data_IF_041663071735
#
_entry.id   IF_041663071735
#
_cell.length_a   1.000
_cell.length_b   1.000
_cell.length_c   1.000
_cell.angle_alpha   90.00
_cell.angle_beta   90.00
_cell.angle_gamma   90.00
#
_symmetry.space_group_name_H-M   'P 1'
#
loop_
_entity.id
_entity.type
_entity.pdbx_description
1 polymer ?
#
# COMPACT_ATOMS: atom_id res chain seq x y z
N UNK A 1 -17.59 13.12 -37.06
CA UNK A 1 -16.93 11.84 -36.00
C UNK A 1 -16.90 12.74 -34.77
N UNK A 2 -17.80 13.04 -34.41
CA UNK A 2 -17.56 13.55 -32.81
C UNK A 2 -16.44 12.61 -32.18
N UNK A 3 -15.13 12.62 -31.73
CA UNK A 3 -14.35 12.15 -30.71
C UNK A 3 -14.85 12.30 -29.60
N UNK A 4 -16.04 11.41 -29.19
CA UNK A 4 -15.98 11.36 -27.69
C UNK A 4 -14.51 11.12 -27.00
N UNK A 5 -14.41 12.38 -26.22
CA UNK A 5 -13.43 11.91 -25.50
C UNK A 5 -14.10 10.97 -24.34
N UNK A 6 -13.30 9.96 -24.17
CA UNK A 6 -13.59 9.25 -22.77
C UNK A 6 -12.73 10.29 -21.43
N UNK A 7 -13.95 10.19 -20.34
CA UNK A 7 -13.39 10.71 -19.69
C UNK A 7 -12.30 9.86 -18.89
N UNK A 8 -10.97 10.67 -18.81
CA UNK A 8 -9.60 9.93 -18.69
C UNK A 8 -10.05 9.54 -17.12
N UNK A 9 -10.02 8.12 -16.54
CA UNK A 9 -9.73 7.36 -15.00
C UNK A 9 -8.71 7.00 -14.84
N UNK A 10 -7.90 7.51 -13.42
CA UNK A 10 -6.76 7.27 -13.28
C UNK A 10 -7.35 6.68 -11.87
N UNK A 11 -6.53 5.36 -11.70
CA UNK A 11 -6.19 4.88 -10.15
C UNK A 11 -4.70 4.89 -9.56
N UNK A 12 -4.61 5.34 -8.55
CA UNK A 12 -3.46 5.50 -7.76
C UNK A 12 -3.73 4.80 -6.80
N UNK A 13 -2.86 3.50 -6.71
CA UNK A 13 -2.42 2.38 -5.45
C UNK A 13 -1.20 2.31 -4.55
N UNK A 14 -1.53 2.30 -3.43
CA UNK A 14 -0.64 2.54 -2.07
C UNK A 14 -1.16 1.41 -0.92
N UNK A 15 0.34 0.54 -0.98
CA UNK A 15 0.39 -0.60 -0.08
C UNK A 15 0.52 0.00 1.40
N UNK A 16 -0.35 -0.51 2.11
CA UNK A 16 -0.35 -0.30 3.81
C UNK A 16 0.81 -0.39 4.38
N UNK A 17 1.13 0.65 5.00
CA UNK A 17 3.01 0.10 5.60
C UNK A 17 3.58 -0.59 5.16
N UNK A 18 3.70 -0.73 3.89
CA UNK A 18 4.60 -1.80 3.06
C UNK A 18 5.30 -2.51 3.77
N UNK A 19 6.55 -1.84 4.02
CA UNK A 19 7.67 -3.03 4.73
C UNK A 19 7.38 -3.66 6.01
N UNK A 20 6.22 -3.01 6.60
CA UNK A 20 5.94 -3.67 8.32
C UNK A 20 4.96 -4.94 7.66
N UNK A 21 4.21 -4.75 6.71
CA UNK A 21 2.93 -5.75 6.22
C UNK A 21 3.69 -6.71 5.81
N UNK A 22 5.15 -6.36 4.94
CA UNK A 22 6.01 -7.81 4.34
C UNK A 22 6.00 -8.71 5.43
N UNK A 23 7.14 -8.19 6.54
CA UNK A 23 7.68 -8.98 7.69
C UNK A 23 6.59 -9.30 8.73
N UNK A 24 5.01 -8.80 8.36
CA UNK A 24 3.88 -9.53 9.15
C UNK A 24 3.84 -10.60 8.30
N UNK A 25 3.40 -10.13 7.22
CA UNK A 25 3.02 -11.54 6.09
C UNK A 25 3.74 -12.67 6.41
N UNK A 26 5.44 -12.65 6.07
CA UNK A 26 6.67 -13.46 6.23
C UNK A 26 6.42 -14.32 7.90
N UNK A 27 5.85 -13.59 8.59
CA UNK A 27 5.85 -14.25 10.30
C UNK A 27 4.29 -14.98 10.36
N UNK A 28 2.99 -15.08 9.50
CA UNK A 28 2.09 -15.82 9.84
C UNK A 28 1.22 -14.67 10.60
N UNK A 29 1.44 -13.37 10.65
CA UNK A 29 0.93 -12.20 11.17
C UNK A 29 -0.03 -11.69 10.64
N UNK A 30 -1.14 -10.92 10.55
CA UNK A 30 -2.56 -10.37 10.23
C UNK A 30 -1.17 -8.82 9.97
N UNK A 31 -1.00 -7.94 9.32
CA UNK A 31 -0.46 -6.87 8.84
C UNK A 31 -1.44 -5.62 9.65
N UNK A 32 -2.52 -5.99 9.97
CA UNK A 32 -3.50 -5.09 10.50
C UNK A 32 -3.45 -4.85 11.67
N UNK A 33 -3.27 -6.09 12.77
CA UNK A 33 -3.58 -6.18 13.57
C UNK A 33 -2.17 -6.12 14.53
N UNK A 34 -0.85 -6.80 13.82
CA UNK A 34 0.55 -6.96 14.60
C UNK A 34 1.08 -5.98 14.89
N UNK A 35 1.43 -5.84 15.96
CA UNK A 35 2.12 -4.41 16.56
C UNK A 35 3.68 -4.50 15.98
N UNK A 36 3.92 -4.72 14.64
CA UNK A 36 5.74 -4.61 14.69
C UNK A 36 6.54 -3.16 13.95
N UNK A 37 7.37 -3.45 14.24
CA UNK A 37 8.38 -2.21 13.76
C UNK A 37 9.06 -2.55 12.67
N UNK A 38 9.60 -2.03 11.71
CA UNK A 38 10.94 -2.13 11.17
C UNK A 38 11.91 -1.36 10.92
N UNK A 39 13.14 -1.56 11.69
CA UNK A 39 14.09 -0.95 12.24
C UNK A 39 15.30 -1.61 12.34
N UNK A 40 16.57 -1.55 12.18
CA UNK A 40 18.06 -1.91 12.89
C UNK A 40 18.32 -1.43 14.20
N UNK A 41 17.85 -2.35 15.01
CA UNK A 41 17.96 -1.88 16.56
C UNK A 41 19.61 -2.09 16.60
N UNK A 42 20.34 -2.86 16.22
CA UNK A 42 21.93 -2.82 16.42
C UNK A 42 22.81 -1.62 16.55
N UNK A 43 21.87 -0.70 16.06
CA UNK A 43 22.99 0.71 15.68
C UNK A 43 22.51 1.65 17.22
N UNK A 44 21.43 2.15 16.84
CA UNK A 44 21.43 2.98 17.80
C UNK A 44 19.77 3.11 18.23
N UNK A 45 18.73 3.73 18.83
CA UNK A 45 17.65 3.76 19.42
C UNK A 45 17.27 5.10 18.43
N UNK A 46 18.14 5.44 18.32
CA UNK A 46 17.95 7.29 17.34
C UNK A 46 17.95 6.58 16.06
N UNK A 47 18.36 5.39 15.47
CA UNK A 47 17.32 4.64 14.06
C UNK A 47 16.27 4.92 13.60
N UNK A 48 16.39 5.09 12.33
CA UNK A 48 15.11 6.06 11.99
C UNK A 48 14.11 4.25 12.38
N UNK A 49 13.12 4.23 11.80
CA UNK A 49 12.35 3.51 11.73
C UNK A 49 11.73 3.09 10.32
N UNK A 50 12.39 2.17 9.59
CA UNK A 50 11.76 2.50 8.20
C UNK A 50 9.81 2.10 7.61
N UNK A 51 9.81 1.32 8.58
CA UNK A 51 8.24 1.12 8.91
C UNK A 51 7.95 0.85 9.83
N UNK A 52 6.81 1.29 9.96
CA UNK A 52 5.84 1.19 11.32
C UNK A 52 3.94 0.82 11.25
N UNK A 53 3.37 -0.58 11.26
CA UNK A 53 2.55 -1.07 11.30
C UNK A 53 1.59 -0.47 11.75
N UNK A 54 0.07 -0.65 11.18
CA UNK A 54 -1.28 0.11 11.35
C UNK A 54 -1.49 0.07 12.99
N UNK A 55 -1.19 -1.14 13.77
CA UNK A 55 -1.41 -1.71 15.02
C UNK A 55 -0.72 -0.63 15.84
N UNK A 56 0.66 -0.08 15.58
CA UNK A 56 1.55 1.29 16.05
C UNK A 56 0.63 2.15 15.66
N UNK A 57 0.45 2.57 14.80
CA UNK A 57 0.21 4.17 14.31
C UNK A 57 -1.61 4.36 14.91
N UNK A 58 -1.76 3.59 15.52
CA UNK A 58 -3.29 3.46 16.25
C UNK A 58 -2.95 3.67 17.84
N UNK A 59 -1.52 3.41 18.09
CA UNK A 59 -1.56 3.84 19.46
C UNK A 59 -0.59 5.24 19.49
N UNK A 60 -0.70 5.92 18.36
CA UNK A 60 -0.04 7.01 18.22
C UNK A 60 1.56 6.83 18.07
N UNK A 61 2.05 5.69 17.20
CA UNK A 61 3.57 5.68 16.79
C UNK A 61 2.92 6.57 15.42
N UNK A 62 4.02 7.34 15.35
CA UNK A 62 4.58 8.19 13.81
C UNK A 62 4.59 7.16 12.57
N UNK A 63 4.17 7.50 11.70
CA UNK A 63 4.37 6.18 10.57
C UNK A 63 6.24 6.92 10.15
N UNK A 64 6.90 8.20 10.71
CA UNK A 64 8.25 8.05 10.20
C UNK A 64 9.13 8.40 11.77
N UNK A 65 8.71 7.73 12.50
CA UNK A 65 9.27 7.75 13.72
C UNK A 65 11.06 7.22 13.80
N UNK A 66 11.56 7.25 14.86
CA UNK A 66 12.73 6.44 15.78
C UNK A 66 12.16 5.66 16.64
N UNK A 67 13.22 4.66 16.76
CA UNK A 67 13.02 3.71 17.43
C UNK A 67 12.61 4.26 19.04
N UNK A 68 13.13 5.23 19.33
CA UNK A 68 13.54 5.80 21.00
C UNK A 68 12.03 6.20 21.10
N UNK A 69 11.36 7.01 19.79
CA UNK A 69 10.27 7.55 19.93
C UNK A 69 9.18 6.41 19.90
N UNK A 70 9.06 5.01 19.29
CA UNK A 70 8.34 4.35 19.83
C UNK A 70 8.21 3.75 20.86
N UNK A 71 9.70 3.71 21.80
CA UNK A 71 9.72 3.00 23.32
C UNK A 71 9.05 3.88 24.09
N UNK A 72 9.04 5.50 23.89
CA UNK A 72 8.06 6.28 24.47
C UNK A 72 6.46 6.00 24.64
N UNK A 73 6.21 5.68 23.74
CA UNK A 73 4.74 5.67 23.45
C UNK A 73 4.34 4.21 23.83
N UNK A 74 5.17 2.99 23.47
CA UNK A 74 4.70 1.62 23.40
C UNK A 74 5.72 0.73 24.36
N UNK A 75 5.09 0.28 25.46
CA UNK A 75 6.44 -0.85 26.29
C UNK A 75 7.28 -1.98 25.68
N UNK A 76 8.52 -1.47 25.93
CA UNK A 76 9.34 -2.87 25.43
C UNK A 76 8.72 -4.21 25.84
N UNK A 77 9.17 -4.65 24.37
CA UNK A 77 8.59 -6.14 24.39
C UNK A 77 7.19 -6.72 24.12
N UNK A 78 6.45 -5.57 23.92
CA UNK A 78 4.68 -5.69 23.28
C UNK A 78 4.86 -5.61 22.02
N UNK A 79 5.73 -5.26 21.08
CA UNK A 79 5.65 -4.87 19.76
C UNK A 79 6.79 -5.87 19.18
N UNK A 80 7.01 -6.48 18.05
CA UNK A 80 8.30 -7.34 17.07
C UNK A 80 8.89 -5.89 16.88
N UNK A 81 10.08 -6.26 16.56
CA UNK A 81 11.04 -5.57 15.94
C UNK A 81 11.67 -6.33 14.78
N UNK A 82 11.50 -5.80 13.24
CA UNK A 82 12.29 -6.62 12.42
C UNK A 82 13.06 -6.05 11.69
N UNK A 83 14.34 -6.55 11.28
CA UNK A 83 15.90 -6.01 10.57
C UNK A 83 15.05 -5.69 8.89
N UNK A 84 15.74 -4.63 8.92
CA UNK A 84 15.11 -4.15 6.94
C UNK A 84 15.99 -5.44 6.20
N UNK A 85 15.00 -6.14 5.30
CA UNK A 85 15.02 -7.10 4.48
C UNK A 85 14.53 -6.57 3.44
N UNK A 86 15.46 -5.42 2.37
CA UNK A 86 15.64 -4.94 1.37
C UNK A 86 15.19 -5.62 0.03
N UNK A 87 15.47 -7.11 -0.08
CA UNK A 87 15.53 -8.02 -1.26
C UNK A 87 14.31 -8.31 -1.36
N UNK A 88 13.69 -8.93 -0.09
CA UNK A 88 12.10 -9.67 -0.24
C UNK A 88 11.02 -8.24 -0.23
N UNK A 89 11.44 -7.23 -0.17
CA UNK A 89 10.50 -6.09 -0.20
C UNK A 89 9.93 -5.70 -1.90
N UNK A 90 11.84 -5.59 -2.51
CA UNK A 90 11.79 -5.75 -3.86
C UNK A 90 11.12 -7.03 -4.79
N UNK A 91 11.20 -8.38 -4.17
CA UNK A 91 10.15 -9.45 -4.79
C UNK A 91 8.94 -8.93 -4.58
N UNK A 92 8.39 -8.88 -3.42
CA UNK A 92 7.43 -8.92 -2.93
C UNK A 92 6.50 -7.90 -3.58
N UNK A 93 7.54 -6.45 -3.66
CA UNK A 93 6.69 -5.54 -4.77
C UNK A 93 6.64 -6.13 -6.60
N UNK A 94 7.75 -6.73 -6.79
CA UNK A 94 7.88 -7.19 -8.48
C UNK A 94 6.55 -8.36 -8.59
N UNK A 95 6.05 -9.07 -7.51
CA UNK A 95 4.89 -10.05 -7.24
C UNK A 95 3.70 -9.12 -7.60
N UNK A 96 3.56 -7.97 -6.97
CA UNK A 96 1.94 -7.13 -6.70
C UNK A 96 2.37 -6.21 -7.84
N UNK A 97 3.43 -5.53 -8.84
CA UNK A 97 3.23 -4.91 -9.98
C UNK A 97 2.78 -6.24 -11.50
N UNK A 98 3.09 -7.75 -10.99
CA UNK A 98 2.82 -8.18 -11.43
C UNK A 98 1.33 -8.76 -11.84
N UNK A 99 0.87 -8.32 -10.70
CA UNK A 99 -0.88 -8.42 -10.44
C UNK A 99 -1.40 -7.35 -11.22
N UNK A 100 -0.64 -5.92 -11.14
CA UNK A 100 -0.95 -5.09 -11.84
C UNK A 100 -1.12 -5.18 -13.65
N UNK A 101 -0.01 -5.81 -13.87
CA UNK A 101 0.59 -5.58 -15.16
C UNK A 101 -0.95 -7.13 -15.58
N UNK A 102 -1.84 -7.83 -15.05
CA UNK A 102 -2.86 -8.99 -15.73
C UNK A 102 -3.73 -8.61 -15.71
N UNK A 103 -4.09 -6.85 -15.36
CA UNK A 103 -5.03 -6.24 -15.53
C UNK A 103 -5.24 -4.74 -16.52
N UNK A 104 -3.54 -4.45 -16.71
CA UNK A 104 -3.67 -3.08 -17.31
C UNK A 104 -2.14 -3.17 -18.11
N UNK A 105 -2.12 -3.04 -19.19
CA UNK A 105 -0.91 -3.07 -19.67
C UNK A 105 0.52 -2.59 -19.11
N UNK A 106 1.89 -2.70 -19.26
CA UNK A 106 2.73 -2.63 -18.30
C UNK A 106 2.96 -0.38 -18.87
N UNK A 107 2.80 -0.03 -20.21
CA UNK A 107 2.86 1.05 -20.50
C UNK A 107 1.80 2.17 -19.60
N UNK A 108 0.79 1.55 -19.33
CA UNK A 108 0.19 2.24 -18.48
C UNK A 108 0.09 2.63 -17.29
N UNK A 109 0.84 1.81 -16.51
CA UNK A 109 1.69 1.72 -15.03
C UNK A 109 2.96 2.64 -15.18
N UNK A 110 2.39 3.76 -14.31
CA UNK A 110 2.92 4.56 -14.02
C UNK A 110 3.77 4.02 -12.42
N UNK A 111 4.96 3.40 -12.68
CA UNK A 111 5.83 3.29 -11.09
C UNK A 111 5.93 4.22 -10.35
N UNK A 112 5.86 4.37 -9.04
CA UNK A 112 6.23 6.14 -8.59
C UNK A 112 7.06 5.46 -7.44
N UNK A 113 6.77 3.98 -6.66
CA UNK A 113 7.53 3.80 -5.87
C UNK A 113 7.58 2.71 -5.49
N UNK A 114 8.18 1.28 -4.84
CA UNK A 114 7.97 -0.08 -4.66
C UNK A 114 6.93 -0.23 -3.76
N UNK A 115 6.09 0.96 -3.46
CA UNK A 115 5.06 0.35 -2.69
C UNK A 115 3.52 1.57 -3.01
N UNK A 116 3.72 2.08 -4.57
CA UNK A 116 3.18 2.92 -5.34
C UNK A 116 3.25 3.10 -6.38
N UNK A 117 2.08 3.04 -6.97
CA UNK A 117 1.59 3.47 -8.95
C UNK A 117 0.43 4.13 -8.69
N UNK A 118 0.48 4.57 -10.27
CA UNK A 118 -0.90 4.64 -11.01
C UNK A 118 -0.47 3.95 -12.17
N UNK A 119 -2.48 3.84 -12.58
CA UNK A 119 -3.01 2.88 -13.12
C UNK A 119 -3.83 3.75 -13.93
N UNK A 120 -3.56 4.15 -15.65
CA UNK A 120 -4.59 4.05 -16.54
C UNK A 120 -5.84 3.30 -16.45
N UNK A 121 -6.38 3.36 -16.22
CA UNK A 121 -7.35 2.15 -16.50
C UNK A 121 -8.69 2.65 -17.17
N UNK A 122 -8.37 3.93 -17.83
CA UNK A 122 -9.39 4.30 -18.74
C UNK A 122 -10.27 3.54 -19.95
N UNK A 123 -9.08 2.81 -20.54
CA UNK A 123 -9.56 1.66 -21.57
C UNK A 123 -10.56 0.48 -21.38
N UNK A 124 -9.66 0.08 -20.14
CA UNK A 124 -9.93 -1.37 -19.61
C UNK A 124 -11.39 -0.98 -18.85
N UNK A 125 -11.99 -0.23 -18.23
CA UNK A 125 -13.32 -0.49 -17.61
C UNK A 125 -14.19 -0.98 -18.76
N UNK A 126 -14.97 -0.48 -20.16
CA UNK A 126 -15.22 -0.98 -21.16
C UNK A 126 -14.30 -2.30 -21.15
N UNK A 127 -13.51 -2.85 -21.50
CA UNK A 127 -12.98 -4.48 -21.65
C UNK A 127 -13.55 -5.18 -20.94
N UNK A 128 -13.66 -4.91 -19.27
CA UNK A 128 -14.00 -5.35 -18.19
C UNK A 128 -15.52 -5.43 -17.77
N UNK A 129 -16.43 -4.45 -18.62
CA UNK A 129 -17.36 -4.27 -18.14
C UNK A 129 -17.93 -4.12 -16.58
N UNK A 130 -16.46 -3.16 -16.11
CA UNK A 130 -16.72 -2.62 -15.04
C UNK A 130 -16.37 -1.47 -14.81
N UNK A 131 -17.40 -0.79 -13.81
CA UNK A 131 -16.75 0.76 -13.16
C UNK A 131 -15.39 0.48 -12.55
N UNK A 132 -15.11 2.04 -12.44
CA UNK A 132 -13.78 2.21 -11.65
C UNK A 132 -13.67 1.60 -10.85
N UNK A 133 -14.70 1.46 -9.65
CA UNK A 133 -14.95 1.09 -8.64
C UNK A 133 -14.69 -0.11 -8.40
N UNK A 134 -15.48 -0.79 -8.68
CA UNK A 134 -15.29 -2.16 -9.20
C UNK A 134 -13.80 -2.73 -9.54
N UNK A 135 -13.23 -2.35 -10.54
CA UNK A 135 -11.94 -2.52 -11.44
C UNK A 135 -10.88 -2.62 -10.22
N UNK A 136 -11.38 -1.17 -9.18
CA UNK A 136 -9.74 -0.75 -7.98
C UNK A 136 -10.48 -1.64 -7.08
N UNK A 137 -11.31 -2.05 -6.98
CA UNK A 137 -11.68 -3.16 -5.67
C UNK A 137 -11.65 -4.81 -5.93
N UNK A 138 -11.37 -5.00 -7.63
CA UNK A 138 -11.12 -6.10 -7.78
C UNK A 138 -9.35 -6.90 -8.03
N UNK A 139 -8.90 -5.37 -8.79
CA UNK A 139 -7.54 -5.20 -8.44
C UNK A 139 -6.65 -5.56 -6.83
N UNK A 140 -7.21 -5.11 -6.12
CA UNK A 140 -6.87 -4.76 -4.68
C UNK A 140 -7.13 -6.10 -3.72
N UNK A 141 -8.77 -6.65 -4.04
CA UNK A 141 -8.60 -8.23 -3.49
C UNK A 141 -8.01 -9.00 -4.07
N UNK A 142 -7.17 -9.30 -5.36
CA UNK A 142 -6.28 -9.78 -5.80
C UNK A 142 -4.95 -9.41 -4.81
N UNK A 143 -4.69 -8.50 -5.01
CA UNK A 143 -2.95 -8.39 -4.36
C UNK A 143 -3.48 -8.79 -2.65
N UNK A 144 -4.43 -8.97 -2.05
CA UNK A 144 -4.87 -9.02 -1.21
C UNK A 144 -4.68 -10.58 -0.73
N UNK A 145 -5.41 -11.15 -1.77
CA UNK A 145 -5.43 -12.65 -1.63
C UNK A 145 -3.93 -13.14 -2.23
N UNK A 146 -3.18 -13.27 -2.92
CA UNK A 146 -2.04 -13.04 -3.37
C UNK A 146 -0.81 -13.21 -2.57
N UNK A 147 -0.97 -12.20 -2.17
CA UNK A 147 0.30 -11.67 -0.93
C UNK A 147 0.11 -11.61 0.74
N UNK A 148 -1.34 -11.47 0.97
CA UNK A 148 -1.43 -11.02 1.87
C UNK A 148 -1.43 -9.59 2.77
N UNK A 149 -1.02 -8.86 1.58
CA UNK A 149 -0.61 -7.13 1.90
C UNK A 149 -1.79 -6.49 1.08
N UNK A 150 -2.25 -5.26 2.24
CA UNK A 150 -3.64 -4.84 1.79
C UNK A 150 -3.14 -3.05 1.30
N UNK A 151 -4.16 -3.01 0.07
CA UNK A 151 -3.82 -1.26 -0.95
C UNK A 151 -4.62 -0.58 0.00
N UNK A 152 -4.59 0.56 -0.27
CA UNK A 152 -5.63 1.68 -0.76
C UNK A 152 -5.34 2.40 -1.82
N UNK A 153 -6.59 2.77 -2.35
CA UNK A 153 -6.57 3.30 -3.73
C UNK A 153 -7.51 4.48 -3.93
N UNK A 154 -7.33 5.51 -4.88
CA UNK A 154 -8.37 6.31 -5.43
C UNK A 154 -8.04 6.64 -6.60
N UNK A 155 -9.49 7.30 -6.92
CA UNK A 155 -9.55 7.08 -8.27
C UNK A 155 -9.57 9.07 -8.76
N UNK A 156 -9.01 9.04 -9.72
CA UNK A 156 -9.57 10.43 -10.55
C UNK A 156 -9.40 10.54 -11.85
N UNK A 157 -9.58 12.03 -12.65
CA UNK A 157 -9.77 11.91 -13.47
C UNK A 157 -8.03 12.46 -14.13
N UNK A 158 -7.11 12.55 -13.56
CA UNK A 158 -5.94 12.83 -13.32
C UNK A 158 -4.91 12.22 -12.76
N UNK A 159 -3.64 12.13 -12.83
CA UNK A 159 -2.78 11.38 -11.85
C UNK A 159 -2.98 12.36 -10.58
N UNK A 160 -3.03 13.31 -10.51
CA UNK A 160 -2.84 14.30 -9.11
C UNK A 160 -4.37 14.24 -8.48
N UNK A 161 -5.39 14.46 -9.05
CA UNK A 161 -6.50 14.27 -8.30
C UNK A 161 -6.82 12.67 -7.31
N UNK A 162 -6.38 11.86 -8.65
CA UNK A 162 -6.32 10.10 -7.90
C UNK A 162 -5.51 10.36 -6.75
N UNK A 163 -4.00 10.59 -6.94
CA UNK A 163 -3.49 10.68 -5.54
C UNK A 163 -4.24 11.63 -4.56
N UNK A 164 -4.31 12.18 -4.71
CA UNK A 164 -5.21 13.31 -3.90
C UNK A 164 -6.43 12.34 -2.95
N UNK A 165 -7.27 11.99 -4.08
CA UNK A 165 -8.42 11.27 -3.58
C UNK A 165 -7.77 10.18 -2.40
N UNK A 166 -6.93 9.26 -2.90
CA UNK A 166 -6.48 8.26 -2.03
C UNK A 166 -5.71 9.02 -0.81
N UNK A 167 -4.90 10.17 -0.87
CA UNK A 167 -3.80 10.47 0.47
C UNK A 167 -5.00 11.14 1.67
N UNK A 168 -6.09 11.84 0.99
CA UNK A 168 -7.25 12.71 1.68
C UNK A 168 -8.34 11.90 2.53
N UNK A 169 -8.97 11.10 1.17
CA UNK A 169 -10.15 10.39 1.69
C UNK A 169 -9.59 8.73 2.08
N UNK A 170 -9.21 8.12 0.71
CA UNK A 170 -9.56 6.62 1.26
C UNK A 170 -8.61 6.27 2.28
N UNK A 171 -7.74 7.10 2.99
CA UNK A 171 -6.87 6.54 3.81
C UNK A 171 -6.99 7.04 4.93
N UNK A 172 -8.65 7.36 4.87
CA UNK A 172 -8.87 7.68 6.37
C UNK A 172 -10.27 7.07 6.61
N UNK A 173 -10.81 6.62 5.25
CA UNK A 173 -11.80 5.35 5.30
C UNK A 173 -11.92 3.92 6.38
N UNK A 174 -12.73 3.36 6.84
CA UNK A 174 -12.88 1.65 6.92
C UNK A 174 -12.90 1.25 6.20
N UNK A 175 -11.34 0.27 6.14
CA UNK A 175 -11.74 -0.72 4.83
C UNK A 175 -13.47 -1.13 5.13
N UNK A 176 -13.73 -1.65 3.89
CA UNK A 176 -15.05 -2.33 3.62
C UNK A 176 -15.12 -3.40 3.93
N UNK A 177 -16.28 -3.84 4.35
CA UNK A 177 -16.83 -4.94 5.25
C UNK A 177 -16.48 -6.32 4.25
N UNK A 178 -15.99 -5.99 3.25
CA UNK A 178 -16.86 -7.10 1.89
C UNK A 178 -15.93 -7.90 0.70
#
# INVERSE_FOLDING_TARGET
MTQIHSERTYLAIDLKSFYASVECVKRGLDPLTARLVVADELRTEKTICLAVSPALKALGVSGRARLFEVYEKVPRGSFIIAEPAMADYLQVSSEIFAIYAAYVATEDIHVYSVDEAFLDITSYLRAYEMDAEQLARTIIKDVLGHTGITATAGLGSNLYLAKIAMDILAKHQTADLD
#
